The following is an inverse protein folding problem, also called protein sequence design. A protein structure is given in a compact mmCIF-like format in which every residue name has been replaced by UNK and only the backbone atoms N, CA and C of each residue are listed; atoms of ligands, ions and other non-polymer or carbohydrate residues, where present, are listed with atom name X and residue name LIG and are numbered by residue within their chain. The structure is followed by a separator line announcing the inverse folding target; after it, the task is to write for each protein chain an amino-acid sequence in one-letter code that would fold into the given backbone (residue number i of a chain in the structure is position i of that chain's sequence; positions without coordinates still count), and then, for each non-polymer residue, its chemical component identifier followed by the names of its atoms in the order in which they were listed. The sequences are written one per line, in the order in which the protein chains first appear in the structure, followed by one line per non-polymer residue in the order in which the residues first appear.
data_IF_891124853723
#
_entry.id   IF_891124853723
#
_cell.length_a   1.000
_cell.length_b   1.000
_cell.length_c   1.000
_cell.angle_alpha   90.00
_cell.angle_beta   90.00
_cell.angle_gamma   90.00
#
_symmetry.space_group_name_H-M   'P 1'
#
loop_
_entity.id
_entity.type
_entity.pdbx_description
1 polymer ?
#
# COMPACT_ATOMS: atom_id res chain seq x y z
N UNK A 1 1.11 12.91 17.25
CA UNK A 1 1.08 13.86 16.21
C UNK A 1 0.21 12.94 15.34
N UNK A 2 -1.23 13.82 14.65
CA UNK A 2 -2.29 13.56 14.21
C UNK A 2 -2.59 14.65 12.95
N UNK A 3 -1.36 14.79 12.58
CA UNK A 3 -1.28 16.08 11.21
C UNK A 3 -2.04 15.50 10.16
N UNK A 4 -2.21 14.39 9.74
CA UNK A 4 -2.93 13.82 8.69
C UNK A 4 -4.53 14.60 8.50
N UNK A 5 -5.39 14.58 10.10
CA UNK A 5 -6.20 14.61 10.27
C UNK A 5 -6.75 15.71 10.39
N UNK A 6 -5.59 17.35 10.68
CA UNK A 6 -6.05 18.01 10.80
C UNK A 6 -6.84 19.19 10.33
N UNK A 7 -7.27 19.82 11.05
CA UNK A 7 -8.80 20.78 10.25
C UNK A 7 -8.10 21.68 9.04
N UNK A 8 -7.45 22.07 8.94
CA UNK A 8 -5.97 22.58 7.62
C UNK A 8 -6.36 21.27 6.56
N UNK A 9 -5.72 20.15 6.76
CA UNK A 9 -5.66 18.88 5.62
C UNK A 9 -6.93 18.63 5.17
N UNK A 10 -8.09 18.73 6.30
CA UNK A 10 -9.57 18.18 5.54
C UNK A 10 -10.17 19.46 4.58
N UNK A 11 -9.48 20.48 5.18
CA UNK A 11 -9.93 21.87 4.34
C UNK A 11 -9.22 21.73 2.88
N UNK A 12 -7.96 21.03 3.08
CA UNK A 12 -7.65 21.16 1.57
C UNK A 12 -7.72 20.51 0.73
N UNK A 13 -8.35 19.06 1.12
CA UNK A 13 -8.58 18.23 0.41
C UNK A 13 -10.32 18.48 -0.02
N UNK A 14 -11.19 19.02 0.37
CA UNK A 14 -12.41 19.34 0.94
C UNK A 14 -12.47 20.62 -0.53
N UNK A 15 -11.40 21.12 -0.75
CA UNK A 15 -10.96 22.52 -1.59
C UNK A 15 -10.70 21.72 -2.72
N UNK A 16 -10.02 20.61 -3.15
CA UNK A 16 -9.93 19.73 -4.16
C UNK A 16 -10.55 18.63 -4.74
N UNK A 17 -11.60 18.36 -3.93
CA UNK A 17 -12.92 17.23 -4.23
C UNK A 17 -12.12 15.87 -3.78
N UNK A 18 -11.11 16.21 -2.98
CA UNK A 18 -10.13 14.48 -2.51
C UNK A 18 -11.11 14.13 -1.18
N UNK A 19 -11.85 12.80 -1.63
CA UNK A 19 -12.47 12.15 0.05
C UNK A 19 -11.55 11.81 0.90
N UNK A 20 -11.84 11.81 1.48
CA UNK A 20 -10.81 11.41 3.23
C UNK A 20 -11.21 10.49 3.95
N UNK A 21 -10.53 9.49 4.19
CA UNK A 21 -11.33 8.68 5.00
C UNK A 21 -9.92 8.08 5.99
N UNK A 22 -10.49 7.87 7.52
CA UNK A 22 -9.17 7.75 8.55
C UNK A 22 -9.53 6.10 8.80
N UNK A 23 -8.37 5.64 9.10
CA UNK A 23 -8.19 4.14 8.83
C UNK A 23 -8.18 4.44 10.19
N UNK A 24 -8.57 3.39 11.42
CA UNK A 24 -8.38 2.90 12.49
C UNK A 24 -7.07 2.26 12.89
N UNK A 25 -6.38 2.54 13.87
CA UNK A 25 -5.01 1.96 14.33
C UNK A 25 -5.28 0.02 14.31
N UNK A 26 -4.21 -0.21 13.88
CA UNK A 26 -4.15 -1.57 12.94
C UNK A 26 -4.61 -2.09 12.27
N UNK A 27 -5.72 -1.29 11.95
CA UNK A 27 -5.76 -1.78 9.95
C UNK A 27 -5.15 -1.18 8.65
N UNK A 28 -3.85 -0.72 9.06
CA UNK A 28 -3.03 -0.59 7.44
C UNK A 28 -2.90 -1.47 7.07
N UNK A 29 -2.15 -2.32 7.63
CA UNK A 29 -1.77 -3.48 6.53
C UNK A 29 -2.69 -4.52 5.89
N UNK A 30 -4.42 -4.27 6.27
CA UNK A 30 -5.11 -4.59 5.38
C UNK A 30 -6.51 -3.79 4.57
N UNK A 31 -6.18 -2.49 4.83
CA UNK A 31 -6.69 -1.68 4.09
C UNK A 31 -6.27 -0.53 2.93
N UNK A 32 -4.74 -0.42 3.36
CA UNK A 32 -3.82 0.41 2.75
C UNK A 32 -3.26 -0.38 1.40
N UNK A 33 -3.06 0.12 0.58
CA UNK A 33 -2.48 -0.18 -0.60
C UNK A 33 -1.06 -0.37 -0.34
N UNK A 34 -0.53 0.78 0.15
CA UNK A 34 0.85 1.22 0.63
C UNK A 34 1.67 -0.08 1.38
N UNK A 35 0.67 -0.22 2.69
CA UNK A 35 1.15 -1.66 3.35
C UNK A 35 1.12 -3.02 2.97
N UNK A 36 -0.10 -3.17 2.10
CA UNK A 36 -0.40 -4.28 1.62
C UNK A 36 0.52 -4.96 0.46
N UNK A 37 1.22 -4.36 -0.22
CA UNK A 37 2.65 -4.32 -1.48
C UNK A 37 3.39 -3.59 -1.58
N UNK A 38 3.04 -2.30 -1.69
CA UNK A 38 4.00 -0.90 -2.66
C UNK A 38 5.10 -1.04 -1.32
N UNK A 39 4.85 -0.68 -0.33
CA UNK A 39 6.01 -0.38 0.44
C UNK A 39 6.88 -1.91 0.77
N UNK A 40 6.20 -3.08 0.82
CA UNK A 40 7.61 -4.44 0.87
C UNK A 40 8.12 -3.96 -1.18
N UNK A 41 7.49 -3.80 -1.88
CA UNK A 41 8.10 -4.19 -3.69
C UNK A 41 9.08 -3.09 -3.53
N UNK A 42 8.51 -1.84 -2.69
CA UNK A 42 9.44 -0.10 -2.86
C UNK A 42 10.94 -0.90 -2.23
N UNK A 43 10.50 -1.15 -0.86
CA UNK A 43 11.86 -1.84 -0.20
C UNK A 43 12.62 -2.95 -0.79
N UNK A 44 12.18 -4.07 -0.90
CA UNK A 44 12.99 -4.69 -1.61
C UNK A 44 13.48 -4.02 -3.03
N UNK A 45 13.08 -3.06 -3.55
CA UNK A 45 14.24 -2.26 -4.52
C UNK A 45 15.28 -1.03 -3.83
N UNK A 46 14.80 -1.24 -2.68
CA UNK A 46 15.70 -0.05 -1.86
C UNK A 46 16.98 -0.30 -1.22
N UNK A 47 16.33 -1.93 -0.64
CA UNK A 47 17.65 -2.34 -0.07
C UNK A 47 18.70 -3.03 -0.63
N UNK A 48 19.02 -3.44 -1.85
CA UNK A 48 19.95 -3.83 -2.54
C UNK A 48 21.15 -2.96 -3.07
N UNK A 49 20.57 -1.19 -3.08
CA UNK A 49 21.46 -0.03 -3.02
C UNK A 49 21.52 0.29 -1.83
N UNK A 50 20.97 -0.35 -0.73
CA UNK A 50 21.59 0.08 0.62
C UNK A 50 22.26 -0.87 0.70
N UNK A 51 22.53 -1.79 0.48
CA UNK A 51 23.63 -2.73 0.57
C UNK A 51 24.81 -2.43 -0.23
N UNK A 52 24.22 -2.00 -1.25
CA UNK A 52 26.05 -1.90 -2.47
C UNK A 52 26.36 -1.00 -1.37
N UNK A 53 25.73 0.32 -1.17
CA UNK A 53 26.80 1.59 -0.56
C UNK A 53 27.45 1.15 0.94
N UNK A 54 26.53 0.57 1.59
CA UNK A 54 27.11 -0.29 2.73
C UNK A 54 28.71 -1.49 2.53
N UNK A 55 28.41 -1.67 1.14
CA UNK A 55 29.59 -2.89 0.94
C UNK A 55 30.59 -1.59 0.48
N UNK A 56 30.77 -0.35 -0.43
CA UNK A 56 31.33 0.23 -0.69
C UNK A 56 32.85 0.67 -0.33
N UNK A 57 33.43 1.24 -0.59
CA UNK A 57 34.75 2.01 0.24
C UNK A 57 33.84 3.53 0.10
N UNK A 58 32.73 3.95 -0.30
CA UNK A 58 32.37 5.06 0.16
C UNK A 58 31.30 5.18 1.07
N UNK A 59 31.21 4.30 1.81
CA UNK A 59 30.94 4.24 3.68
C UNK A 59 32.11 4.66 4.54
N UNK A 60 31.47 6.33 5.17
CA UNK A 60 32.24 6.77 6.05
C UNK A 60 31.76 6.49 7.59
N UNK A 61 33.07 5.89 8.53
CA UNK A 61 32.85 5.48 9.53
C UNK A 61 33.61 6.64 10.49
N UNK A 62 32.38 7.14 11.28
CA UNK A 62 32.95 7.92 12.59
C UNK A 62 32.85 7.12 13.43
N UNK A 63 33.76 7.74 15.00
CA UNK A 63 34.53 6.85 16.22
C UNK A 63 33.13 6.23 16.19
N UNK A 64 32.05 6.68 16.42
CA UNK A 64 30.60 5.62 16.98
C UNK A 64 30.47 4.76 16.26
N UNK A 65 30.81 4.08 15.27
CA UNK A 65 30.77 2.83 14.67
C UNK A 65 29.84 2.68 13.69
N UNK A 66 28.59 3.62 13.68
CA UNK A 66 27.68 3.44 12.74
C UNK A 66 27.95 4.31 11.34
N UNK A 67 27.54 3.86 10.29
CA UNK A 67 27.55 4.92 9.23
C UNK A 67 27.27 5.92 9.11
N UNK A 68 28.01 6.88 8.40
CA UNK A 68 27.93 8.61 8.27
C UNK A 68 26.48 8.86 7.32
N UNK A 69 25.22 8.86 7.50
CA UNK A 69 24.58 9.39 6.38
C UNK A 69 24.92 10.10 5.10
N UNK A 70 24.60 9.33 4.08
CA UNK A 70 25.08 10.35 2.51
C UNK A 70 24.59 11.54 2.57
N UNK A 71 24.65 12.44 1.95
CA UNK A 71 23.69 13.52 1.48
C UNK A 71 22.37 13.14 1.27
N UNK A 72 21.25 14.03 1.47
CA UNK A 72 20.28 14.30 1.02
C UNK A 72 19.73 13.67 -0.42
N UNK A 73 20.46 14.51 -1.27
CA UNK A 73 21.01 14.15 -2.67
C UNK A 73 20.54 12.89 -3.14
N UNK A 74 22.16 12.26 -2.97
CA UNK A 74 22.45 10.72 -3.33
C UNK A 74 20.81 9.97 -2.47
N UNK A 75 20.35 10.21 -1.09
CA UNK A 75 19.16 9.45 -0.77
C UNK A 75 17.79 9.58 -1.84
N UNK A 76 17.55 11.13 -2.11
CA UNK A 76 16.57 11.09 -3.19
C UNK A 76 16.77 10.35 -4.22
N UNK A 77 18.04 10.22 -4.69
CA UNK A 77 17.99 9.60 -6.24
C UNK A 77 18.09 8.08 -5.65
N UNK A 78 18.47 7.61 -4.62
CA UNK A 78 18.51 6.20 -4.34
C UNK A 78 16.88 5.71 -4.22
N UNK A 79 16.06 6.96 -3.61
CA UNK A 79 14.24 6.61 -3.73
C UNK A 79 14.00 6.80 -5.04
N UNK A 80 14.52 7.72 -5.86
CA UNK A 80 13.71 7.61 -7.23
C UNK A 80 13.86 6.43 -7.59
N UNK A 81 15.40 5.96 -7.47
CA UNK A 81 15.67 4.71 -8.66
C UNK A 81 14.44 3.73 -7.62
N UNK A 82 14.96 3.48 -7.30
CA UNK A 82 13.44 2.30 -6.17
C UNK A 82 12.35 2.55 -6.49
N UNK A 83 12.16 3.45 -6.65
CA UNK A 83 10.50 3.94 -7.01
C UNK A 83 10.17 3.47 -8.92
N UNK A 84 10.93 3.64 -9.29
CA UNK A 84 10.77 3.55 -10.98
C UNK A 84 10.79 2.07 -11.10
N UNK A 85 11.68 1.13 -10.45
CA UNK A 85 11.64 -0.59 -10.54
C UNK A 85 10.84 -0.85 -9.96
N UNK A 86 9.68 0.12 -8.84
CA UNK A 86 8.46 -0.83 -8.76
C UNK A 86 7.69 -1.01 -9.81
N UNK A 87 7.20 -2.65 -10.20
CA UNK A 87 6.13 -2.85 -11.21
C UNK A 87 4.79 -2.07 -10.86
N UNK A 88 4.36 -1.67 -11.94
CA UNK A 88 2.92 -0.96 -11.61
C UNK A 88 2.13 -1.99 -11.79
N UNK A 89 2.18 -3.27 -11.88
CA UNK A 89 0.99 -4.37 -11.70
C UNK A 89 0.95 -4.93 -10.09
N UNK A 90 2.01 -4.56 -9.29
CA UNK A 90 2.26 -4.37 -7.72
C UNK A 90 1.04 -3.46 -7.45
N UNK A 91 1.13 -2.01 -8.10
CA UNK A 91 0.29 -0.97 -7.65
C UNK A 91 -1.25 -1.14 -7.41
N UNK A 92 -1.34 -1.70 -9.13
CA UNK A 92 -3.02 -2.22 -9.00
C UNK A 92 -3.12 -3.28 -7.90
N UNK A 93 -2.56 -4.02 -7.97
CA UNK A 93 -3.00 -5.25 -7.44
C UNK A 93 -3.33 -5.02 -5.88
N UNK A 94 -2.39 -4.24 -4.85
CA UNK A 94 -2.41 -3.79 -4.11
C UNK A 94 -3.89 -2.66 -3.67
N UNK A 95 -3.82 -2.25 -4.74
CA UNK A 95 -5.27 -0.81 -4.90
C UNK A 95 -6.32 -2.12 -4.90
N UNK A 96 -6.60 -2.63 -6.01
CA UNK A 96 -7.44 -3.63 -5.51
C UNK A 96 -7.96 -4.38 -4.29
N UNK A 97 -6.55 -4.83 -3.61
CA UNK A 97 -6.74 -5.51 -2.31
C UNK A 97 -7.49 -5.00 -1.17
N UNK A 98 -6.92 -3.55 -1.67
CA UNK A 98 -7.26 -2.39 -0.47
C UNK A 98 -8.69 -1.77 -0.23
N UNK A 99 -9.99 -2.42 -1.34
CA UNK A 99 -10.91 -2.74 -1.40
C UNK A 99 -11.32 -2.05 -2.86
N UNK A 100 -10.78 -1.88 -3.40
CA UNK A 100 -11.10 -1.10 -4.75
C UNK A 100 -11.64 -2.69 -5.85
N UNK A 101 -11.67 -3.41 -5.44
CA UNK A 101 -11.90 -4.68 -6.43
C UNK A 101 -13.94 -4.68 -6.10
N UNK A 102 -14.27 -4.96 -7.25
CA UNK A 102 -15.79 -5.46 -7.41
C UNK A 102 -15.83 -6.95 -6.67
N UNK A 103 -15.05 -7.81 -6.34
CA UNK A 103 -15.24 -8.87 -5.76
C UNK A 103 -14.64 -8.79 -4.48
N UNK A 104 -15.61 -9.14 -3.24
CA UNK A 104 -15.02 -9.14 -2.04
C UNK A 104 -14.56 -10.25 -1.61
N UNK A 105 -14.25 -10.92 -2.47
CA UNK A 105 -12.74 -11.84 -2.32
C UNK A 105 -11.73 -11.50 -2.70
N UNK A 106 -11.38 -10.53 -3.27
CA UNK A 106 -10.09 -9.86 -3.45
C UNK A 106 -9.60 -9.70 -2.61
N UNK A 107 -10.42 -8.56 -1.27
CA UNK A 107 -10.15 -7.19 -0.63
C UNK A 107 -9.45 -8.36 0.45
N UNK A 108 -7.78 -7.74 0.81
CA UNK A 108 -7.31 -8.07 1.97
C UNK A 108 -7.45 -8.74 3.45
N UNK A 109 -8.36 -7.61 4.06
CA UNK A 109 -8.94 -7.75 4.89
C UNK A 109 -10.62 -9.07 5.11
N UNK A 110 -11.03 -9.12 3.96
CA UNK A 110 -11.81 -10.45 3.61
C UNK A 110 -11.46 -11.92 3.67
N UNK A 111 -10.25 -11.60 3.33
CA UNK A 111 -9.25 -13.01 3.73
C UNK A 111 -8.62 -13.47 4.81
N UNK A 112 -8.49 -12.53 6.02
CA UNK A 112 -7.66 -12.44 6.87
C UNK A 112 -8.77 -13.58 7.79
N UNK A 113 -8.06 -14.15 8.52
CA UNK A 113 -8.10 -15.30 9.19
C UNK A 113 -9.07 -15.66 10.21
N UNK A 114 -8.33 -14.25 11.17
CA UNK A 114 -9.22 -13.47 12.55
C UNK A 114 -10.68 -13.05 12.38
N UNK A 115 -10.60 -11.99 11.51
CA UNK A 115 -11.54 -11.15 11.26
C UNK A 115 -12.14 -10.91 9.86
N UNK A 116 -11.59 -11.82 8.56
CA UNK A 116 -12.60 -11.80 7.17
C UNK A 116 -14.42 -12.59 6.92
N UNK A 117 -13.99 -13.73 8.16
CA UNK A 117 -15.28 -13.99 8.31
C UNK A 117 -16.88 -13.27 8.80
N UNK A 118 -16.70 -12.50 10.13
CA UNK A 118 -16.65 -11.55 10.36
C UNK A 118 -17.06 -9.67 9.95
N UNK A 119 -15.98 -9.50 9.23
CA UNK A 119 -15.97 -8.04 7.96
C UNK A 119 -17.38 -9.03 7.21
N UNK A 120 -17.28 -10.09 6.33
CA UNK A 120 -17.77 -10.77 5.15
C UNK A 120 -19.15 -10.24 5.58
N UNK A 121 -19.59 -11.00 6.69
CA UNK A 121 -20.72 -11.55 7.46
C UNK A 121 -21.40 -9.73 7.36
N UNK A 122 -20.78 -8.85 7.91
CA UNK A 122 -21.07 -7.40 8.49
C UNK A 122 -21.43 -6.83 7.07
N UNK A 123 -20.56 -6.75 5.91
CA UNK A 123 -20.62 -6.35 4.78
C UNK A 123 -21.94 -6.54 3.55
N UNK A 124 -22.08 -7.83 3.67
CA UNK A 124 -23.14 -8.65 3.27
C UNK A 124 -24.60 -7.90 3.92
N UNK A 125 -24.75 -7.77 4.84
CA UNK A 125 -25.69 -7.45 6.42
C UNK A 125 -25.70 -5.72 4.92
N UNK A 126 -24.94 -4.90 5.65
CA UNK A 126 -24.51 -3.61 4.90
C UNK A 126 -25.24 -3.45 3.70
N UNK A 127 -24.86 -4.06 2.66
CA UNK A 127 -24.99 -3.68 1.17
C UNK A 127 -26.43 -4.23 1.31
N UNK A 128 -27.35 -4.92 1.78
CA UNK A 128 -28.48 -6.14 1.74
C UNK A 128 -28.31 -7.20 0.74
N UNK A 129 -28.79 -8.49 1.11
CA UNK A 129 -28.53 -9.43 0.28
C UNK A 129 -28.71 -9.19 -1.01
N UNK A 130 -27.89 -9.19 -1.93
CA UNK A 130 -27.79 -8.84 -3.41
C UNK A 130 -26.37 -8.86 -4.17
N UNK A 131 -25.30 -9.14 -3.14
CA UNK A 131 -24.12 -8.84 -3.23
C UNK A 131 -23.65 -10.75 -3.88
N UNK A 132 -24.50 -11.27 -4.13
CA UNK A 132 -24.11 -12.71 -4.50
C UNK A 132 -23.84 -12.42 -6.18
N UNK A 133 -22.26 -13.18 -6.63
CA UNK A 133 -22.00 -13.61 -7.59
C UNK A 133 -22.27 -13.12 -9.21
N UNK A 134 -21.18 -11.90 -9.44
CA UNK A 134 -20.39 -12.64 -10.50
C UNK A 134 -19.76 -13.74 -10.71
N UNK A 135 -20.89 -14.90 -10.91
CA UNK A 135 -19.88 -16.09 -11.33
C UNK A 135 -19.31 -15.85 -12.96
N UNK A 136 -17.99 -16.12 -12.80
CA UNK A 136 -17.55 -16.35 -13.98
C UNK A 136 -18.07 -17.70 -14.65
N UNK A 137 -19.39 -17.03 -15.77
CA UNK A 137 -19.16 -17.94 -16.62
C UNK A 137 -18.80 -18.16 -17.90
N UNK A 138 -17.89 -18.65 -17.77
CA UNK A 138 -16.70 -19.24 -18.55
C UNK A 138 -17.54 -19.63 -20.31
N UNK A 139 -17.00 -19.29 -21.07
CA UNK A 139 -17.15 -20.10 -22.81
C UNK A 139 -18.12 -19.37 -23.45
N UNK A 140 -17.87 -18.83 -24.31
CA UNK A 140 -18.76 -18.61 -25.84
C UNK A 140 -18.50 -17.62 -26.57
N UNK A 141 -17.47 -17.91 -27.92
CA UNK A 141 -17.62 -17.33 -29.03
C UNK A 141 -18.10 -15.89 -28.99
N UNK A 142 -17.36 -15.20 -29.65
CA UNK A 142 -17.32 -14.34 -30.86
C UNK A 142 -16.49 -14.85 -32.08
N UNK A 143 -17.01 -15.42 -33.34
CA UNK A 143 -16.22 -14.52 -34.64
C UNK A 143 -15.71 -13.51 -35.04
#
# INVERSE_FOLDING_TARGET
MRAHISKMVKARCAAKGVQMFVIPGGLTPYVQAGDIGIYKSFKDKLSPIIDSWKRSDAVLYPRGGNPKPRSVETVANWVNVAWRDVPADVVERSVVAAGFSPRLGDWHVARHDVYGGLFCSKWKERIGENADDVSDSGGGLFR
#
